data_IF_420384138613
#
_entry.id   IF_420384138613
#
_cell.length_a   1.000
_cell.length_b   1.000
_cell.length_c   1.000
_cell.angle_alpha   90.00
_cell.angle_beta   90.00
_cell.angle_gamma   90.00
#
_symmetry.space_group_name_H-M   'P 1'
#
loop_
_entity.id
_entity.type
_entity.pdbx_description
1 polymer ?
#
# COMPACT_ATOMS: atom_id res chain seq x y z
N UNK A 1 -3.11 -1.05 -19.46
CA UNK A 1 -2.29 -1.43 -18.14
C UNK A 1 -1.53 0.00 -17.33
N UNK A 2 -1.55 0.14 -15.90
CA UNK A 2 -0.99 1.23 -15.62
C UNK A 2 0.56 1.15 -15.83
N UNK A 3 0.76 2.22 -16.18
CA UNK A 3 2.07 2.95 -16.50
C UNK A 3 3.01 2.45 -15.20
N UNK A 4 4.17 2.13 -15.08
CA UNK A 4 5.84 2.21 -14.13
C UNK A 4 5.43 3.56 -13.69
N UNK A 5 5.59 3.44 -12.18
CA UNK A 5 5.80 4.69 -11.69
C UNK A 5 7.08 5.09 -11.33
N UNK A 6 8.11 5.72 -11.98
CA UNK A 6 9.11 6.71 -11.74
C UNK A 6 9.19 7.25 -10.64
N UNK A 7 10.26 7.22 -9.78
CA UNK A 7 10.73 7.44 -8.39
C UNK A 7 12.36 8.10 -8.35
N UNK A 8 12.81 8.81 -7.58
CA UNK A 8 14.03 9.20 -7.21
C UNK A 8 14.34 8.73 -5.88
N UNK A 9 15.81 8.11 -5.44
CA UNK A 9 16.10 8.00 -4.11
C UNK A 9 16.11 9.13 -2.99
N UNK A 10 15.05 8.85 -2.50
CA UNK A 10 14.58 9.91 -1.09
C UNK A 10 13.10 10.02 -1.09
N UNK A 11 12.57 9.87 -2.67
CA UNK A 11 11.06 9.91 -2.71
C UNK A 11 10.38 9.41 -1.94
N UNK A 12 9.30 10.26 -1.54
CA UNK A 12 8.47 9.04 -0.36
C UNK A 12 7.21 8.44 -1.57
N UNK A 13 6.83 7.41 -1.23
CA UNK A 13 5.79 6.56 -2.22
C UNK A 13 5.16 6.12 -1.44
N UNK A 14 3.37 6.39 -1.59
CA UNK A 14 2.41 5.87 -0.95
C UNK A 14 1.97 4.54 -1.84
N UNK A 15 1.61 3.86 -0.84
CA UNK A 15 1.01 2.56 -1.49
C UNK A 15 -0.65 2.31 -1.59
N UNK A 16 -1.03 2.45 -2.83
CA UNK A 16 -2.81 2.43 -2.99
C UNK A 16 -3.65 1.00 -3.29
N UNK A 17 -2.91 0.06 -3.60
CA UNK A 17 -3.35 -1.06 -3.20
C UNK A 17 -2.44 -2.26 -2.05
N UNK A 18 -3.16 -3.30 -1.99
CA UNK A 18 -2.04 -4.08 -1.67
C UNK A 18 -1.37 -4.79 -2.58
N UNK A 19 -0.28 -5.78 -1.74
CA UNK A 19 1.17 -6.50 -2.50
C UNK A 19 0.07 -7.41 -3.55
N UNK A 20 0.69 -7.57 -5.04
CA UNK A 20 0.01 -8.55 -5.46
C UNK A 20 0.81 -9.43 -6.17
N UNK A 21 0.75 -10.71 -6.25
CA UNK A 21 1.42 -11.81 -6.47
C UNK A 21 3.01 -11.58 -7.41
N UNK A 22 2.92 -10.36 -8.21
CA UNK A 22 4.19 -10.20 -9.22
C UNK A 22 5.39 -9.30 -8.04
N UNK A 23 4.57 -9.07 -6.87
CA UNK A 23 5.65 -8.06 -5.91
C UNK A 23 5.79 -6.77 -6.23
N UNK A 24 4.70 -6.31 -6.97
CA UNK A 24 4.72 -4.55 -7.49
C UNK A 24 3.04 -4.07 -6.95
N UNK A 25 3.19 -3.07 -6.58
CA UNK A 25 1.91 -2.47 -5.89
C UNK A 25 1.83 -1.47 -6.45
N UNK A 26 0.42 -0.72 -6.73
CA UNK A 26 0.01 0.22 -7.42
C UNK A 26 0.39 1.53 -5.98
N UNK A 27 1.15 2.75 -6.78
CA UNK A 27 1.72 3.71 -5.93
C UNK A 27 1.51 4.93 -6.22
N UNK A 28 1.54 6.35 -5.47
CA UNK A 28 1.89 7.57 -5.69
C UNK A 28 3.32 7.66 -5.12
N UNK A 29 3.64 8.44 -5.90
CA UNK A 29 5.21 9.52 -5.62
C UNK A 29 4.19 10.61 -4.94
N UNK A 30 4.64 10.90 -3.68
CA UNK A 30 3.95 12.39 -3.12
C UNK A 30 4.57 13.67 -3.30
N UNK A 31 5.77 13.38 -3.88
CA UNK A 31 6.82 14.46 -4.66
C UNK A 31 6.19 14.83 -5.91
N UNK A 32 5.92 14.06 -7.06
CA UNK A 32 5.41 14.38 -8.33
C UNK A 32 4.16 14.33 -8.49
N UNK A 33 2.91 13.81 -7.71
CA UNK A 33 1.57 12.98 -7.68
C UNK A 33 1.38 12.54 -8.87
N UNK A 34 2.38 11.58 -9.18
CA UNK A 34 2.04 10.72 -10.04
C UNK A 34 1.45 9.53 -10.27
N UNK A 35 1.13 8.46 -10.42
CA UNK A 35 0.34 7.50 -9.66
C UNK A 35 1.21 6.27 -11.15
N UNK A 36 1.46 5.02 -10.98
CA UNK A 36 1.87 3.86 -11.17
C UNK A 36 1.77 2.62 -10.04
N UNK A 37 2.94 1.68 -11.14
CA UNK A 37 3.30 0.32 -10.62
C UNK A 37 4.45 0.32 -9.64
N UNK A 38 4.56 0.24 -9.10
CA UNK A 38 5.94 0.31 -8.07
C UNK A 38 6.21 -0.91 -7.50
N UNK A 39 7.43 -1.33 -7.92
CA UNK A 39 8.30 -2.05 -6.80
C UNK A 39 8.16 -2.22 -5.67
N UNK A 40 7.73 -2.87 -5.07
CA UNK A 40 7.45 -3.06 -3.43
C UNK A 40 9.05 -3.65 -2.84
N UNK A 41 9.59 -3.89 -3.08
CA UNK A 41 10.99 -4.01 -2.77
C UNK A 41 12.10 -2.90 -2.72
N UNK A 42 11.27 -1.66 -3.26
CA UNK A 42 12.60 -0.70 -2.98
C UNK A 42 11.81 0.04 -2.01
N UNK A 43 10.54 -0.12 -1.46
CA UNK A 43 9.70 0.60 -0.12
C UNK A 43 11.21 0.06 0.70
N UNK A 44 11.40 1.20 1.65
CA UNK A 44 12.53 1.22 2.54
C UNK A 44 11.48 0.58 3.69
N UNK A 45 10.76 -0.10 3.98
CA UNK A 45 9.76 -0.54 4.95
C UNK A 45 9.35 0.57 6.02
N UNK A 46 7.93 1.10 5.10
CA UNK A 46 6.82 1.30 6.18
C UNK A 46 5.29 0.63 5.85
N UNK A 47 6.09 -0.62 6.68
CA UNK A 47 5.02 -1.28 7.15
C UNK A 47 4.02 -0.78 8.39
N UNK A 48 3.72 0.49 8.51
CA UNK A 48 2.30 0.42 8.86
C UNK A 48 1.51 -0.52 8.94
N UNK A 49 1.14 -1.99 9.70
CA UNK A 49 -0.17 -2.37 10.18
C UNK A 49 -1.21 -1.78 10.48
N UNK A 50 -1.89 -0.54 9.94
CA UNK A 50 -3.19 -0.30 10.88
C UNK A 50 -3.81 -1.60 11.10
N UNK A 51 -4.10 -1.67 11.95
CA UNK A 51 -4.59 -2.34 13.31
C UNK A 51 -5.78 -2.65 12.76
N UNK A 52 -5.81 -3.66 11.63
CA UNK A 52 -7.14 -4.45 11.40
C UNK A 52 -7.39 -4.86 12.77
N UNK A 53 -8.35 -4.35 13.34
CA UNK A 53 -9.36 -4.94 14.25
C UNK A 53 -10.46 -5.52 13.65
N UNK A 54 -10.01 -6.89 13.04
CA UNK A 54 -11.68 -7.84 12.68
C UNK A 54 -11.98 -7.86 13.66
N UNK A 55 -11.87 -7.77 14.77
CA UNK A 55 -12.88 -8.03 15.96
C UNK A 55 -13.83 -6.64 16.59
N UNK A 56 -13.56 -5.42 15.93
CA UNK A 56 -14.23 -3.96 16.52
C UNK A 56 -15.74 -4.39 15.93
N UNK A 57 -16.36 -5.18 15.46
CA UNK A 57 -17.99 -5.48 14.80
C UNK A 57 -18.52 -6.50 15.41
N UNK A 58 -17.26 -7.48 16.25
CA UNK A 58 -18.39 -8.62 16.92
C UNK A 58 -18.79 -7.64 18.08
N UNK A 59 -20.42 -7.74 17.80
CA UNK A 59 -21.03 -6.92 19.18
C UNK A 59 -21.55 -8.65 19.61
N UNK A 60 -21.68 -8.68 21.00
CA UNK A 60 -22.12 -9.41 21.70
C UNK A 60 -23.68 -10.64 21.45
N UNK A 61 -24.20 -9.76 20.98
CA UNK A 61 -25.26 -10.49 20.10
C UNK A 61 -25.35 -10.81 18.84
N UNK A 62 -24.07 -11.47 18.28
CA UNK A 62 -24.39 -11.89 17.36
C UNK A 62 -23.24 -13.54 17.54
N UNK A 63 -23.12 -13.72 18.43
CA UNK A 63 -22.61 -15.07 19.46
C UNK A 63 -23.54 -15.52 20.23
N UNK A 64 -24.76 -15.84 19.22
CA UNK A 64 -26.04 -16.73 20.25
C UNK A 64 -26.46 -17.76 19.01
#
# INVERSE_FOLDING_TARGET
MPEELWAEKGDKISALSPLHNDGFVRAKNINSNKEGNFPMFLLKKYTIFEKFSAFDNIKESDIH
#
